data_IF_081790704581
#
_entry.id   IF_081790704581
#
_cell.length_a   1.000
_cell.length_b   1.000
_cell.length_c   1.000
_cell.angle_alpha   90.00
_cell.angle_beta   90.00
_cell.angle_gamma   90.00
#
_symmetry.space_group_name_H-M   'P 1'
#
loop_
_entity.id
_entity.type
_entity.pdbx_description
1 polymer ?
#
# COMPACT_ATOMS: atom_id res chain seq x y z
N UNK A 1 -8.31 -60.71 12.18
CA UNK A 1 -7.35 -60.49 10.92
C UNK A 1 -8.00 -59.19 9.86
N UNK A 2 -7.92 -58.12 10.12
CA UNK A 2 -8.49 -57.30 8.98
C UNK A 2 -7.95 -57.35 7.29
N UNK A 3 -9.01 -57.53 6.32
CA UNK A 3 -8.46 -57.51 4.98
C UNK A 3 -8.08 -56.28 4.47
N UNK A 4 -7.37 -55.66 3.95
CA UNK A 4 -6.12 -54.56 3.78
C UNK A 4 -6.78 -54.68 2.06
N UNK A 5 -6.33 -56.14 1.31
CA UNK A 5 -6.57 -55.80 -0.36
C UNK A 5 -7.62 -57.54 -0.35
N UNK A 6 -7.97 -57.05 -1.23
CA UNK A 6 -8.51 -58.51 -1.75
C UNK A 6 -8.76 -58.88 -3.68
N UNK A 7 -7.87 -59.70 -4.02
CA UNK A 7 -7.49 -60.03 -5.57
C UNK A 7 -8.10 -60.82 -5.56
N UNK A 8 -9.22 -60.62 -6.41
CA UNK A 8 -10.27 -62.42 -7.41
C UNK A 8 -9.44 -62.42 -8.70
N UNK A 9 -9.26 -63.97 -8.39
CA UNK A 9 -9.55 -64.64 -9.96
C UNK A 9 -10.06 -65.36 -10.52
N UNK A 10 -10.75 -65.47 -11.41
CA UNK A 10 -11.71 -66.71 -12.06
C UNK A 10 -11.18 -66.84 -13.41
N UNK A 11 -10.59 -68.47 -13.17
CA UNK A 11 -9.88 -69.04 -14.37
C UNK A 11 -11.42 -70.27 -14.72
N UNK A 12 -10.63 -71.04 -15.71
CA UNK A 12 -11.69 -72.16 -16.37
C UNK A 12 -10.39 -73.28 -16.17
N UNK A 13 -10.86 -73.90 -15.26
CA UNK A 13 -9.90 -75.25 -15.59
C UNK A 13 -9.57 -76.44 -16.63
N UNK A 14 -8.63 -76.94 -17.19
CA UNK A 14 -8.50 -77.82 -18.24
C UNK A 14 -9.78 -78.55 -18.69
N UNK A 15 -10.83 -79.08 -17.67
CA UNK A 15 -11.93 -79.44 -18.32
C UNK A 15 -13.28 -78.87 -18.34
N UNK A 16 -12.68 -77.33 -18.43
CA UNK A 16 -13.92 -75.75 -18.70
C UNK A 16 -14.62 -75.48 -17.67
N UNK A 17 -14.67 -76.28 -16.21
CA UNK A 17 -15.28 -75.58 -15.35
C UNK A 17 -14.88 -74.30 -14.74
N UNK A 18 -15.49 -73.68 -13.91
CA UNK A 18 -14.91 -72.13 -13.61
C UNK A 18 -14.56 -72.70 -12.11
N UNK A 19 -13.39 -71.91 -11.94
CA UNK A 19 -12.48 -72.03 -10.66
C UNK A 19 -12.54 -70.54 -10.20
N UNK A 20 -12.59 -70.69 -8.56
CA UNK A 20 -12.70 -68.89 -8.48
C UNK A 20 -11.41 -69.41 -7.21
N UNK A 21 -10.87 -67.96 -7.26
CA UNK A 21 -9.37 -67.92 -6.54
C UNK A 21 -9.32 -66.77 -5.73
N UNK A 22 -8.98 -66.62 -4.43
CA UNK A 22 -8.34 -65.34 -4.07
C UNK A 22 -7.47 -65.34 -3.35
N UNK A 23 -6.90 -63.88 -3.27
CA UNK A 23 -5.94 -63.86 -2.45
C UNK A 23 -5.81 -62.51 -1.63
N UNK A 24 -5.81 -62.31 -0.31
CA UNK A 24 -5.70 -61.72 0.47
C UNK A 24 -4.76 -60.75 1.40
N UNK A 25 -4.71 -59.69 1.22
CA UNK A 25 -3.33 -59.20 2.17
C UNK A 25 -4.08 -58.43 3.84
N UNK A 26 -3.20 -59.05 4.92
CA UNK A 26 -3.75 -59.33 5.89
C UNK A 26 -2.93 -58.54 7.12
N UNK A 27 -3.79 -58.06 8.46
CA UNK A 27 -3.21 -57.65 9.04
C UNK A 27 -4.06 -57.94 10.47
N UNK A 28 -3.46 -57.76 11.94
CA UNK A 28 -3.87 -57.97 13.06
C UNK A 28 -5.53 -56.98 12.81
N UNK A 29 -6.06 -57.31 13.73
CA UNK A 29 -7.18 -56.31 14.10
C UNK A 29 -7.04 -55.51 15.11
N UNK A 30 -6.13 -55.83 15.72
CA UNK A 30 -5.66 -55.12 17.00
C UNK A 30 -4.92 -53.74 16.65
N UNK A 31 -4.27 -53.25 15.27
CA UNK A 31 -3.79 -52.80 14.92
C UNK A 31 -4.39 -51.48 14.28
N UNK A 32 -4.10 -50.43 14.23
CA UNK A 32 -5.16 -49.29 13.69
C UNK A 32 -4.49 -49.06 12.08
N UNK A 33 -5.52 -49.64 11.49
CA UNK A 33 -5.11 -49.53 9.90
C UNK A 33 -5.26 -47.19 8.88
N UNK A 34 -3.75 -47.57 8.85
CA UNK A 34 -3.94 -46.31 8.07
C UNK A 34 -3.32 -46.07 6.50
N UNK A 35 -3.95 -45.63 5.64
CA UNK A 35 -3.65 -45.90 4.39
C UNK A 35 -2.70 -45.14 4.08
N UNK A 36 -1.93 -45.57 2.75
CA UNK A 36 -0.74 -44.80 2.49
C UNK A 36 -1.59 -43.73 1.49
N UNK A 37 -0.12 -42.21 2.07
CA UNK A 37 -0.51 -41.27 1.03
C UNK A 37 0.09 -41.82 -0.05
N UNK A 38 -0.46 -42.38 -1.05
CA UNK A 38 -0.21 -42.58 -2.59
C UNK A 38 -0.74 -41.65 -3.74
N UNK A 39 -2.01 -40.80 -3.20
CA UNK A 39 -2.20 -39.69 -3.90
C UNK A 39 -1.47 -38.48 -3.72
N UNK A 40 -0.44 -38.05 -5.25
CA UNK A 40 0.09 -36.91 -4.74
C UNK A 40 -0.62 -35.33 -4.56
N UNK A 41 -0.12 -35.02 -3.49
CA UNK A 41 -0.23 -33.22 -3.27
C UNK A 41 -0.82 -32.61 -4.21
N UNK A 42 -1.88 -32.07 -4.42
CA UNK A 42 -1.82 -30.85 -5.28
C UNK A 42 -0.69 -29.92 -5.22
N UNK A 43 -0.18 -29.12 -6.10
CA UNK A 43 0.66 -28.40 -6.01
C UNK A 43 0.61 -27.30 -7.09
N UNK A 44 1.56 -26.29 -6.82
CA UNK A 44 1.35 -24.83 -7.97
C UNK A 44 3.02 -24.12 -8.01
N UNK A 45 3.01 -23.70 -9.50
CA UNK A 45 4.49 -23.39 -9.22
C UNK A 45 4.38 -21.97 -9.77
N UNK A 46 3.66 -21.32 -10.01
CA UNK A 46 3.37 -19.68 -10.18
C UNK A 46 2.40 -19.11 -9.39
N UNK A 47 3.11 -18.45 -9.01
CA UNK A 47 1.64 -17.27 -8.57
C UNK A 47 0.55 -17.15 -9.05
N UNK A 48 -0.28 -16.92 -8.94
CA UNK A 48 -2.21 -16.27 -9.43
C UNK A 48 -2.48 -14.84 -8.65
N UNK A 49 -3.07 -14.51 -9.86
CA UNK A 49 -3.78 -13.31 -9.39
C UNK A 49 -5.48 -13.25 -8.72
N UNK A 50 -5.51 -12.59 -7.62
CA UNK A 50 -7.10 -12.63 -7.08
C UNK A 50 -7.47 -11.18 -7.18
N UNK A 51 -8.72 -11.29 -6.48
CA UNK A 51 -9.56 -9.59 -6.23
C UNK A 51 -9.76 -9.49 -5.10
N UNK A 52 -9.31 -8.83 -4.23
CA UNK A 52 -9.82 -8.11 -3.36
C UNK A 52 -11.71 -7.88 -2.95
N UNK A 53 -12.21 -8.92 -1.62
CA UNK A 53 -13.42 -8.42 -1.94
C UNK A 53 -13.22 -8.31 -0.06
N UNK A 54 -15.27 -8.38 -0.08
CA UNK A 54 -15.75 -8.57 1.18
C UNK A 54 -17.27 -9.58 1.78
N UNK A 55 -17.36 -9.86 2.43
CA UNK A 55 -18.73 -10.69 2.79
C UNK A 55 -19.71 -9.29 3.01
N UNK A 56 -19.45 -8.47 3.64
CA UNK A 56 -20.14 -7.09 4.00
C UNK A 56 -20.09 -6.13 3.02
N UNK A 57 -21.61 -5.10 2.81
CA UNK A 57 -22.00 -4.06 1.34
C UNK A 57 -21.15 -3.18 2.51
N UNK A 58 -20.79 -2.65 1.44
CA UNK A 58 -20.37 -0.92 1.79
C UNK A 58 -18.63 -1.13 2.46
N UNK A 59 -17.84 -1.73 2.91
CA UNK A 59 -16.89 -1.73 3.00
C UNK A 59 -15.40 -1.56 1.98
N UNK A 60 -14.74 -0.77 2.00
CA UNK A 60 -13.58 -0.43 1.38
C UNK A 60 -12.33 -1.50 1.84
N UNK A 61 -12.51 -1.56 3.20
CA UNK A 61 -11.16 -2.51 3.68
C UNK A 61 -11.88 -3.48 4.30
N UNK A 62 -11.53 -4.92 4.17
CA UNK A 62 -12.04 -6.05 5.05
C UNK A 62 -11.21 -7.09 5.19
N UNK A 63 -10.35 -6.80 6.93
CA UNK A 63 -9.13 -7.39 7.18
C UNK A 63 -9.68 -8.25 8.55
N UNK A 64 -8.99 -8.95 8.93
CA UNK A 64 -9.32 -9.38 10.83
C UNK A 64 -8.33 -9.00 11.75
N UNK A 65 -8.59 -9.47 12.31
CA UNK A 65 -7.35 -9.24 13.58
C UNK A 65 -5.82 -9.02 13.12
N UNK A 66 -5.52 -10.04 12.30
CA UNK A 66 -4.23 -9.98 11.89
C UNK A 66 -3.85 -9.13 10.69
N UNK A 67 -4.95 -8.26 10.22
CA UNK A 67 -4.45 -7.79 8.63
C UNK A 67 -4.52 -8.80 7.56
N UNK A 68 -5.25 -9.80 7.92
CA UNK A 68 -5.71 -10.70 6.29
C UNK A 68 -6.76 -10.21 5.73
N UNK A 69 -6.64 -9.43 4.48
CA UNK A 69 -7.39 -9.17 3.58
C UNK A 69 -8.42 -10.29 2.90
N UNK A 70 -9.35 -10.44 2.78
CA UNK A 70 -10.65 -11.65 1.78
C UNK A 70 -10.13 -11.30 0.55
N UNK A 71 -10.37 -12.52 -0.34
CA UNK A 71 -9.59 -12.22 -1.69
C UNK A 71 -10.55 -13.14 -2.17
N UNK A 72 -10.80 -13.18 -3.62
CA UNK A 72 -11.73 -14.33 -4.53
C UNK A 72 -10.68 -14.53 -5.67
N UNK A 73 -10.30 -15.61 -5.80
CA UNK A 73 -9.79 -16.17 -7.02
C UNK A 73 -10.43 -16.20 -8.20
N UNK A 74 -9.67 -15.63 -9.58
CA UNK A 74 -10.52 -15.38 -10.76
C UNK A 74 -10.90 -16.50 -11.53
N UNK A 75 -10.44 -17.70 -11.10
CA UNK A 75 -10.80 -19.47 -11.34
C UNK A 75 -11.85 -19.83 -10.81
N UNK A 76 -12.26 -19.22 -9.55
CA UNK A 76 -13.33 -19.94 -8.60
C UNK A 76 -14.69 -19.77 -8.90
N UNK A 77 -15.82 -20.25 -10.14
CA UNK A 77 -16.45 -19.71 -10.63
C UNK A 77 -17.99 -19.80 -9.58
N UNK A 78 -17.27 -20.55 -8.26
CA UNK A 78 -18.36 -20.53 -7.33
C UNK A 78 -18.64 -19.35 -5.95
N UNK A 79 -17.45 -18.17 -6.26
CA UNK A 79 -16.96 -17.02 -5.49
C UNK A 79 -16.38 -17.24 -4.43
N UNK A 80 -16.04 -17.94 -3.83
CA UNK A 80 -15.31 -18.59 -2.65
C UNK A 80 -14.44 -17.54 -2.20
N UNK A 81 -14.57 -16.60 -1.18
CA UNK A 81 -13.84 -16.00 -0.57
C UNK A 81 -12.92 -16.47 0.39
N UNK A 82 -11.67 -15.99 0.48
CA UNK A 82 -10.48 -16.56 1.45
C UNK A 82 -10.04 -15.54 2.35
N UNK A 83 -9.59 -15.68 3.46
CA UNK A 83 -8.72 -14.73 4.61
C UNK A 83 -7.25 -15.15 4.15
N UNK A 84 -6.68 -14.45 3.69
CA UNK A 84 -5.35 -14.53 3.02
C UNK A 84 -3.62 -13.95 4.15
N UNK A 85 -2.73 -13.96 4.01
CA UNK A 85 -2.01 -13.41 4.63
C UNK A 85 -1.52 -11.89 3.89
N UNK A 86 -1.13 -10.84 4.12
CA UNK A 86 -0.64 -10.07 2.87
C UNK A 86 1.40 -9.87 3.58
N UNK A 87 1.90 -9.63 2.24
CA UNK A 87 3.65 -9.52 3.02
C UNK A 87 3.11 -7.61 2.84
N UNK A 88 3.99 -7.66 4.02
CA UNK A 88 4.31 -6.35 4.22
C UNK A 88 5.60 -5.49 3.78
N UNK A 89 5.96 -4.53 3.32
CA UNK A 89 7.53 -3.89 2.79
C UNK A 89 8.58 -3.95 4.47
N UNK A 90 8.12 -3.91 5.61
CA UNK A 90 8.20 -3.71 6.90
C UNK A 90 7.42 -4.47 8.01
N UNK A 91 7.63 -5.30 8.52
CA UNK A 91 6.77 -5.47 9.43
C UNK A 91 7.94 -6.57 10.87
N UNK A 92 7.30 -5.53 11.96
CA UNK A 92 7.83 -6.14 13.31
C UNK A 92 6.72 -6.30 14.51
N UNK A 93 6.66 -6.29 15.64
CA UNK A 93 5.75 -6.63 16.52
C UNK A 93 4.59 -5.28 17.31
N UNK A 94 5.85 -4.18 16.77
CA UNK A 94 4.61 -2.93 17.19
C UNK A 94 5.18 -1.46 16.41
N UNK A 95 5.88 -2.21 15.20
CA UNK A 95 6.50 -1.08 14.12
C UNK A 95 6.19 -1.88 12.71
N UNK A 96 6.32 -1.10 11.85
CA UNK A 96 6.67 -1.30 10.34
C UNK A 96 5.65 -0.68 9.30
N UNK A 97 5.15 -0.56 8.45
CA UNK A 97 4.63 -0.74 7.33
C UNK A 97 3.37 -1.33 7.11
N UNK A 98 1.99 -0.59 6.87
CA UNK A 98 1.23 -1.13 6.69
C UNK A 98 0.24 -0.24 5.79
N UNK A 99 0.16 -0.95 4.07
CA UNK A 99 -0.46 -0.74 3.56
C UNK A 99 -1.75 -1.47 2.95
N UNK A 100 -2.97 -1.47 2.71
CA UNK A 100 -3.73 -2.81 3.14
C UNK A 100 -4.50 -2.04 1.37
N UNK A 101 -4.50 -3.60 0.79
CA UNK A 101 -5.73 -3.67 -0.57
C UNK A 101 -6.41 -3.61 -0.40
N UNK A 102 -7.58 -2.67 -0.69
CA UNK A 102 -9.37 -2.02 -0.83
C UNK A 102 -9.74 -2.94 -1.81
N UNK A 103 -11.25 -3.24 -1.46
CA UNK A 103 -12.01 -4.05 -2.01
C UNK A 103 -12.19 -3.90 -3.51
N UNK A 104 -12.18 -4.60 -4.65
CA UNK A 104 -11.96 -4.43 -6.04
C UNK A 104 -10.40 -4.40 -6.66
N UNK A 105 -9.29 -4.37 -5.41
CA UNK A 105 -8.05 -4.54 -5.81
C UNK A 105 -7.48 -5.73 -6.54
N UNK A 106 -6.76 -5.93 -7.41
CA UNK A 106 -5.64 -7.05 -7.76
C UNK A 106 -4.42 -7.00 -7.60
N UNK A 107 -4.73 -8.39 -6.62
CA UNK A 107 -3.53 -8.51 -6.22
C UNK A 107 -2.80 -10.25 -6.25
N UNK A 108 -1.71 -10.15 -6.19
CA UNK A 108 -0.53 -11.71 -6.85
C UNK A 108 -0.30 -12.27 -5.42
N UNK A 109 -0.87 -13.37 -5.33
CA UNK A 109 -1.12 -14.34 -4.13
C UNK A 109 0.38 -15.80 -5.07
N UNK A 110 0.97 -15.77 -4.07
CA UNK A 110 2.12 -16.65 -3.82
C UNK A 110 1.77 -18.00 -2.60
N UNK A 111 2.02 -19.23 -3.64
CA UNK A 111 1.41 -20.51 -1.86
C UNK A 111 3.38 -20.69 -1.59
N UNK A 112 3.46 -21.04 -0.48
CA UNK A 112 4.96 -20.94 0.12
C UNK A 112 5.10 -22.21 -0.11
N UNK A 113 5.99 -22.96 -0.44
CA UNK A 113 6.91 -24.14 -0.64
C UNK A 113 5.85 -24.76 -1.80
N UNK A 114 4.97 -24.07 -2.48
CA UNK A 114 4.34 -24.17 -3.78
C UNK A 114 2.95 -25.53 -3.08
N UNK A 115 2.76 -25.14 -1.88
CA UNK A 115 1.20 -25.57 -1.04
C UNK A 115 0.26 -24.55 -1.41
N UNK A 116 -0.69 -24.98 -1.94
CA UNK A 116 -1.66 -24.53 -2.34
C UNK A 116 -2.78 -24.22 -1.13
N UNK A 117 -2.74 -24.36 -0.10
CA UNK A 117 -3.26 -24.55 1.12
C UNK A 117 -2.45 -23.39 2.00
N UNK A 118 -1.31 -23.02 1.23
CA UNK A 118 -0.35 -21.94 2.19
C UNK A 118 -0.24 -20.51 1.28
N UNK A 119 -1.07 -19.66 0.62
CA UNK A 119 -1.22 -18.64 0.10
C UNK A 119 -0.84 -17.44 1.03
N UNK A 120 -0.27 -16.37 0.35
CA UNK A 120 0.19 -15.55 0.67
C UNK A 120 0.26 -14.52 -0.63
N UNK A 121 -0.39 -13.25 0.06
CA UNK A 121 -0.22 -12.22 -0.95
C UNK A 121 0.64 -11.24 -0.80
N UNK A 122 1.83 -11.42 -1.89
CA UNK A 122 2.97 -10.68 -2.37
C UNK A 122 3.29 -9.37 -2.68
N UNK A 123 1.93 -8.96 -3.24
CA UNK A 123 1.56 -7.85 -4.28
C UNK A 123 0.08 -7.26 -4.42
N UNK A 124 0.14 -5.90 -5.06
CA UNK A 124 -0.83 -5.31 -6.07
C UNK A 124 -0.33 -5.17 -7.25
N UNK A 125 -1.67 -5.06 -8.33
CA UNK A 125 -1.33 -5.16 -9.70
C UNK A 125 -2.15 -4.14 -10.13
N UNK A 126 -1.68 -3.17 -10.82
CA UNK A 126 -2.70 -1.99 -11.51
C UNK A 126 -3.39 -2.91 -12.76
N UNK A 127 -4.01 -2.50 -13.06
CA UNK A 127 -5.13 -3.20 -14.45
C UNK A 127 -5.78 -2.00 -14.99
N UNK A 128 -6.86 -2.47 -16.50
CA UNK A 128 -7.85 -1.87 -16.92
C UNK A 128 -8.73 -0.62 -16.15
N UNK A 129 -9.15 -1.93 -15.54
CA UNK A 129 -10.48 -0.89 -14.17
C UNK A 129 -9.66 -0.11 -13.03
N UNK A 130 -8.41 -0.51 -12.57
CA UNK A 130 -7.76 -0.09 -11.70
C UNK A 130 -6.38 0.51 -12.38
N UNK A 131 -6.26 2.24 -12.92
CA UNK A 131 -4.85 2.39 -13.30
C UNK A 131 -4.01 3.21 -12.36
N UNK A 132 -2.69 3.17 -12.66
CA UNK A 132 -1.96 3.75 -12.34
C UNK A 132 -2.34 4.85 -11.44
N UNK A 133 -2.34 5.89 -11.36
CA UNK A 133 -2.13 7.50 -10.89
C UNK A 133 -1.89 8.25 -11.98
N UNK A 134 -0.31 7.39 -12.62
CA UNK A 134 0.32 7.96 -13.59
C UNK A 134 0.28 7.21 -14.98
N UNK A 135 -0.32 7.55 -15.87
CA UNK A 135 -0.85 6.41 -17.51
C UNK A 135 0.58 6.80 -18.43
N UNK A 136 0.83 5.38 -18.54
CA UNK A 136 2.32 5.27 -19.48
C UNK A 136 1.62 5.95 -20.62
N UNK A 137 0.65 5.59 -20.92
CA UNK A 137 0.09 5.84 -22.69
C UNK A 137 0.12 7.33 -22.98
N UNK A 138 -0.42 7.89 -22.43
CA UNK A 138 -0.37 9.50 -22.48
C UNK A 138 0.85 10.58 -23.17
N UNK A 139 1.47 9.68 -22.76
CA UNK A 139 3.26 10.14 -23.64
C UNK A 139 4.42 9.33 -23.09
N UNK A 140 4.22 8.33 -22.02
CA UNK A 140 5.34 7.82 -21.02
C UNK A 140 5.47 8.91 -20.30
N UNK A 141 4.71 9.72 -20.70
CA UNK A 141 4.91 10.98 -19.03
C UNK A 141 4.24 10.25 -17.95
N UNK A 142 4.88 10.07 -17.33
CA UNK A 142 4.76 10.15 -15.66
C UNK A 142 5.15 11.55 -15.16
N UNK A 143 3.89 12.43 -15.74
CA UNK A 143 3.79 13.93 -15.11
C UNK A 143 2.67 14.38 -15.53
N UNK A 144 1.83 15.28 -14.46
CA UNK A 144 1.23 15.97 -14.67
C UNK A 144 2.93 17.36 -14.04
N UNK A 145 2.92 17.96 -15.14
CA UNK A 145 3.99 19.20 -15.69
C UNK A 145 4.44 19.22 -16.67
N UNK A 146 3.71 20.66 -17.09
CA UNK A 146 3.83 21.13 -18.77
C UNK A 146 5.00 21.31 -19.46
N UNK A 147 5.11 21.09 -20.62
CA UNK A 147 6.02 20.97 -21.45
C UNK A 147 7.30 22.07 -21.33
N UNK A 148 8.28 21.85 -20.85
CA UNK A 148 9.55 22.43 -21.47
C UNK A 148 10.51 21.08 -21.99
N UNK A 149 11.13 21.14 -22.98
CA UNK A 149 12.36 20.16 -23.02
C UNK A 149 11.91 18.82 -23.77
N UNK A 150 10.78 18.25 -23.33
CA UNK A 150 10.74 16.67 -24.24
C UNK A 150 11.20 15.80 -23.52
N UNK A 151 11.86 15.80 -22.49
CA UNK A 151 12.27 14.96 -21.49
C UNK A 151 11.40 14.03 -20.57
N UNK A 152 10.70 12.85 -20.43
CA UNK A 152 9.86 12.29 -19.45
C UNK A 152 10.50 11.78 -18.38
N UNK A 153 10.27 11.85 -16.87
CA UNK A 153 11.05 11.43 -15.93
C UNK A 153 9.97 10.98 -14.87
N UNK A 154 10.29 10.53 -14.14
CA UNK A 154 9.52 9.19 -13.25
C UNK A 154 9.23 10.03 -11.65
N UNK A 155 7.91 9.49 -11.69
CA UNK A 155 7.43 10.05 -9.90
C UNK A 155 6.96 8.91 -9.18
N UNK A 156 8.34 8.63 -8.35
CA UNK A 156 7.81 7.64 -7.31
C UNK A 156 7.25 8.06 -6.26
N UNK A 157 5.93 7.24 -5.26
CA UNK A 157 5.14 7.99 -4.47
C UNK A 157 4.25 6.89 -3.94
N UNK A 158 3.54 7.27 -2.49
CA UNK A 158 2.56 7.00 -2.07
C UNK A 158 1.46 7.65 -2.28
N UNK A 159 0.48 7.31 -2.71
CA UNK A 159 -1.16 8.33 -2.93
C UNK A 159 -2.12 7.12 -2.30
N UNK A 160 -3.24 8.32 -1.87
CA UNK A 160 -4.41 7.31 -1.73
C UNK A 160 -5.65 8.01 -2.20
N UNK A 161 -6.63 6.77 -2.48
CA UNK A 161 -8.02 7.64 -2.65
C UNK A 161 -8.45 9.14 -2.54
N UNK A 162 -8.04 9.66 -1.38
CA UNK A 162 -8.74 10.62 -1.10
C UNK A 162 -7.14 11.47 -0.65
N UNK A 163 -6.65 11.37 -1.76
CA UNK A 163 -5.88 12.70 -2.37
C UNK A 163 -4.67 13.04 -1.49
N UNK A 164 -4.61 12.40 -0.35
CA UNK A 164 -2.92 12.27 0.10
C UNK A 164 -1.79 12.18 -0.49
N UNK A 165 -0.64 12.55 -0.67
CA UNK A 165 0.68 12.02 -1.71
C UNK A 165 1.79 12.41 -0.72
N UNK A 166 2.79 11.25 -1.02
CA UNK A 166 4.43 11.45 -0.99
C UNK A 166 5.14 11.29 -1.57
N UNK A 167 5.18 12.05 -2.77
CA UNK A 167 5.85 11.66 -4.02
C UNK A 167 7.42 12.57 -4.36
N UNK A 168 7.76 11.75 -5.19
CA UNK A 168 9.66 12.49 -5.23
C UNK A 168 9.49 12.47 -7.04
N UNK A 169 9.65 13.82 -6.89
CA UNK A 169 10.31 14.03 -8.63
C UNK A 169 11.91 14.51 -8.94
N UNK A 170 11.76 12.78 -9.97
CA UNK A 170 13.51 13.31 -10.39
C UNK A 170 13.72 13.68 -11.52
N UNK A 171 12.96 14.63 -11.77
CA UNK A 171 13.59 16.01 -12.79
C UNK A 171 14.51 16.88 -12.89
N UNK A 172 15.58 16.99 -13.48
CA UNK A 172 16.55 17.23 -13.56
C UNK A 172 16.70 19.03 -13.70
N UNK A 173 16.82 19.91 -12.71
CA UNK A 173 16.99 21.10 -12.66
C UNK A 173 15.75 21.51 -11.70
N UNK A 174 14.74 20.35 -11.54
CA UNK A 174 13.63 21.11 -11.28
C UNK A 174 12.84 19.66 -10.13
N UNK A 175 14.00 19.05 -9.58
CA UNK A 175 13.73 17.77 -8.19
C UNK A 175 13.21 18.78 -7.14
N UNK A 176 12.04 18.28 -6.93
CA UNK A 176 11.37 17.81 -5.59
C UNK A 176 10.87 16.79 -4.89
N UNK A 177 10.70 17.50 -3.66
CA UNK A 177 10.02 15.91 -2.75
C UNK A 177 8.75 16.35 -2.30
N UNK A 178 7.30 16.17 -2.56
CA UNK A 178 6.02 16.11 -2.05
C UNK A 178 5.79 15.84 -1.12
N UNK A 179 4.76 16.26 -0.22
CA UNK A 179 4.01 15.91 1.50
C UNK A 179 3.15 16.19 0.92
N UNK A 180 1.90 16.23 0.55
CA UNK A 180 0.45 16.89 0.48
C UNK A 180 -0.55 15.80 1.02
N UNK A 181 -1.53 16.62 1.48
CA UNK A 181 -2.99 16.26 2.24
C UNK A 181 -3.35 16.80 1.24
N UNK A 182 -5.16 15.97 0.96
CA UNK A 182 -6.19 16.85 0.52
C UNK A 182 -7.55 17.59 1.39
N UNK A 183 -6.99 17.11 2.72
CA UNK A 183 -7.58 17.48 3.74
C UNK A 183 -7.33 19.02 4.65
N UNK A 184 -7.32 19.21 5.51
CA UNK A 184 -7.41 20.85 5.96
C UNK A 184 -6.51 20.67 7.24
N UNK A 185 -5.46 19.49 7.56
CA UNK A 185 -4.78 19.62 8.83
C UNK A 185 -3.67 18.40 8.47
N UNK A 186 -2.76 19.45 8.00
CA UNK A 186 -1.33 18.42 8.11
C UNK A 186 -0.44 18.59 9.49
N UNK A 187 -0.86 17.50 10.21
CA UNK A 187 0.03 17.37 11.96
C UNK A 187 1.37 17.16 11.34
N UNK A 188 2.27 17.33 12.42
CA UNK A 188 3.69 16.79 12.71
C UNK A 188 3.71 16.62 13.57
N UNK A 189 3.58 15.77 14.68
CA UNK A 189 3.43 15.55 16.37
C UNK A 189 4.89 14.72 16.77
N UNK A 190 5.83 15.04 17.16
CA UNK A 190 6.33 15.65 18.72
C UNK A 190 7.12 16.42 18.82
N UNK A 191 7.33 17.71 19.62
CA UNK A 191 8.32 18.18 20.02
C UNK A 191 8.58 19.57 19.39
N UNK A 192 8.27 20.03 18.45
CA UNK A 192 8.54 21.61 17.73
C UNK A 192 8.62 20.80 15.90
N UNK A 193 7.79 22.43 15.59
CA UNK A 193 7.30 23.01 13.98
C UNK A 193 8.76 22.69 13.14
N UNK A 194 8.88 22.15 11.68
CA UNK A 194 9.75 22.00 11.30
C UNK A 194 11.10 21.89 11.78
N UNK A 195 11.61 20.33 11.95
CA UNK A 195 13.02 20.16 12.23
C UNK A 195 13.82 20.35 11.44
N UNK A 196 14.75 21.79 11.28
CA UNK A 196 16.11 22.04 10.91
C UNK A 196 16.73 21.57 12.09
N UNK A 197 17.56 20.54 12.68
CA UNK A 197 18.16 20.67 13.61
C UNK A 197 19.25 21.36 14.03
N UNK A 198 19.71 22.65 13.46
CA UNK A 198 20.13 23.66 13.45
C UNK A 198 19.65 25.53 12.70
N UNK A 199 19.73 25.63 11.74
CA UNK A 199 19.10 26.40 11.07
C UNK A 199 17.88 25.99 10.19
N UNK A 200 16.82 26.59 10.40
CA UNK A 200 16.04 26.98 9.41
C UNK A 200 15.83 28.31 8.28
N UNK A 201 15.74 27.54 7.46
CA UNK A 201 15.86 28.73 5.72
C UNK A 201 14.79 28.57 5.02
N UNK A 202 13.55 29.73 5.36
CA UNK A 202 12.48 29.67 4.80
C UNK A 202 12.88 30.34 3.00
N UNK A 203 12.87 29.82 1.94
CA UNK A 203 13.14 30.99 0.55
C UNK A 203 11.96 30.99 -0.15
N UNK A 204 11.46 31.96 -0.25
CA UNK A 204 10.20 32.29 -1.03
C UNK A 204 10.47 33.15 -2.24
N UNK A 205 10.37 32.42 -4.01
CA UNK A 205 10.71 32.72 -4.86
C UNK A 205 9.82 34.46 -5.22
N UNK A 206 8.67 34.54 -5.32
CA UNK A 206 7.63 35.17 -5.53
C UNK A 206 7.43 35.90 -4.21
N UNK A 207 6.36 35.85 -3.75
CA UNK A 207 5.35 36.59 -2.72
C UNK A 207 5.23 35.72 -1.37
N UNK A 208 5.41 35.87 -0.11
CA UNK A 208 5.14 35.14 1.13
C UNK A 208 4.50 36.19 1.39
N UNK A 209 3.00 35.32 1.78
CA UNK A 209 1.86 35.85 2.85
C UNK A 209 1.67 34.60 3.81
N UNK A 210 1.43 35.44 4.61
CA UNK A 210 1.22 34.94 6.45
C UNK A 210 -0.51 35.49 6.85
N UNK A 211 -1.50 34.08 6.86
CA UNK A 211 -2.83 34.61 7.33
C UNK A 211 -2.54 34.02 9.07
N UNK A 212 -3.10 34.93 10.36
CA UNK A 212 -2.97 34.27 11.42
C UNK A 212 -4.81 34.45 11.68
N UNK A 213 -5.63 33.60 11.87
CA UNK A 213 -6.76 34.11 12.54
C UNK A 213 -7.08 34.30 14.09
N UNK A 214 -5.90 33.91 14.67
CA UNK A 214 -5.54 34.11 16.38
C UNK A 214 -4.37 35.06 16.71
N UNK A 215 -3.29 34.57 17.47
CA UNK A 215 -2.76 35.35 18.06
C UNK A 215 -1.32 34.88 17.28
N UNK A 216 -0.44 35.70 17.08
CA UNK A 216 0.70 35.39 16.17
C UNK A 216 1.76 36.17 17.86
N UNK A 217 2.39 34.69 17.87
CA UNK A 217 3.62 35.10 19.10
C UNK A 217 4.82 34.30 18.42
N UNK A 218 5.94 35.27 18.82
CA UNK A 218 7.34 35.09 18.16
C UNK A 218 8.36 35.54 19.65
N UNK A 219 8.95 34.28 19.88
CA UNK A 219 10.10 34.42 20.52
C UNK A 219 11.37 34.45 20.20
N UNK A 220 12.39 35.54 20.56
CA UNK A 220 13.50 35.21 20.22
C UNK A 220 14.23 35.36 21.17
N UNK A 221 15.49 34.53 21.37
CA UNK A 221 16.55 34.41 22.12
C UNK A 221 17.90 35.15 22.06
N UNK A 222 17.65 35.46 20.69
CA UNK A 222 19.20 36.18 20.18
C UNK A 222 18.22 37.14 19.58
N UNK A 223 19.09 38.20 18.19
CA UNK A 223 18.20 38.74 17.58
C UNK A 223 17.48 38.78 16.48
N UNK A 224 16.44 39.55 16.66
CA UNK A 224 15.27 39.47 15.46
C UNK A 224 16.17 40.67 14.29
N UNK A 225 16.64 39.92 12.83
CA UNK A 225 17.20 40.78 11.81
C UNK A 225 16.21 40.74 10.68
N UNK A 226 15.51 41.95 10.27
CA UNK A 226 14.35 41.68 9.40
C UNK A 226 15.23 42.92 7.90
N UNK A 227 15.36 42.48 7.07
CA UNK A 227 16.32 43.57 5.67
C UNK A 227 14.67 43.38 4.86
N UNK A 228 14.73 44.50 4.66
CA UNK A 228 13.42 44.99 3.79
C UNK A 228 14.04 45.86 2.55
N UNK A 229 13.76 45.12 1.27
CA UNK A 229 14.61 46.43 0.27
C UNK A 229 13.85 47.27 -0.40
N UNK A 230 12.30 47.22 0.08
CA UNK A 230 11.00 48.03 -0.32
C UNK A 230 10.92 48.53 1.43
N UNK A 231 9.54 49.18 1.55
CA UNK A 231 8.45 49.66 2.28
C UNK A 231 8.10 48.38 3.40
N UNK A 232 8.46 49.31 4.77
CA UNK A 232 7.74 47.75 5.95
C UNK A 232 6.31 48.94 6.55
N UNK A 233 5.00 48.29 6.43
CA UNK A 233 4.55 48.96 7.03
C UNK A 233 3.41 47.94 8.11
N UNK A 234 3.43 48.37 9.55
CA UNK A 234 2.60 48.08 10.53
C UNK A 234 1.26 48.90 10.83
N UNK A 235 0.13 48.03 10.07
CA UNK A 235 -1.24 48.03 10.63
C UNK A 235 -2.16 47.43 11.97
N UNK A 236 -1.97 48.53 12.24
CA UNK A 236 -3.11 47.88 13.80
C UNK A 236 -4.58 48.69 13.88
N UNK A 237 -5.18 47.99 13.39
CA UNK A 237 -6.66 48.92 13.46
C UNK A 237 -6.43 50.52 12.48
N UNK A 238 -6.63 51.05 13.34
CA UNK A 238 -6.36 52.54 12.81
C UNK A 238 -5.13 52.89 12.46
N UNK A 239 -4.10 52.51 13.14
CA UNK A 239 -3.09 53.60 13.49
C UNK A 239 -1.89 52.50 12.36
N UNK A 240 -0.88 53.37 11.81
CA UNK A 240 0.12 52.61 11.04
C UNK A 240 1.67 53.26 11.42
N UNK A 241 2.54 52.44 11.27
CA UNK A 241 3.90 52.57 11.23
C UNK A 241 4.47 52.24 10.02
N UNK A 242 5.08 52.88 9.22
CA UNK A 242 5.86 52.78 7.66
C UNK A 242 6.89 52.83 8.21
N UNK A 243 7.74 52.48 7.63
CA UNK A 243 9.45 52.99 7.34
C UNK A 243 9.66 52.51 5.75
N UNK A 244 9.46 53.67 4.76
CA UNK A 244 10.22 53.86 3.50
C UNK A 244 11.30 53.71 3.02
N UNK A 245 11.52 53.37 2.17
CA UNK A 245 13.11 52.56 1.45
C UNK A 245 13.79 53.59 1.55
N UNK A 246 13.22 55.16 0.71
CA UNK A 246 13.65 56.43 0.22
C UNK A 246 12.49 57.13 1.23
N UNK A 247 12.83 57.88 2.01
CA UNK A 247 12.07 58.25 2.81
C UNK A 247 12.03 59.03 4.15
N UNK A 248 11.01 60.17 4.65
CA UNK A 248 11.72 60.47 6.45
C UNK A 248 10.50 59.27 6.76
N UNK A 249 11.53 58.70 8.09
CA UNK A 249 10.26 57.69 8.26
C UNK A 249 8.99 58.39 9.13
N UNK A 250 8.13 58.03 9.04
CA UNK A 250 6.63 58.16 9.08
C UNK A 250 5.79 57.10 10.67
N UNK A 251 5.27 58.08 11.49
CA UNK A 251 4.29 57.51 12.74
C UNK A 251 3.07 58.12 12.71
N UNK A 252 2.44 57.88 12.19
CA UNK A 252 0.59 58.33 12.05
C UNK A 252 -0.49 57.03 13.17
N UNK A 253 -0.48 57.93 14.15
CA UNK A 253 -1.79 57.99 15.12
C UNK A 253 -2.82 58.28 15.38
N UNK A 254 -3.36 57.61 15.03
CA UNK A 254 -5.20 57.71 15.24
C UNK A 254 -5.76 58.37 16.63
#
# INVERSE_FOLDING_TARGET
>A
MLVRQTVHSLERSQVGLPVYKNAFDLMPIENDFSPAPITPRPTIKSPMTAIVTTLTSGETIDVDDTFRPMIRYKWDSDNRAIRVRLAQGWAGADHGMQILPRVGDEVLVEFLDGDIDRPVITGSLYNSASKALFDPTETNKISEITETDGQFRYVSGIHDAGGNQLLMYDQEGAERVVFASAGTRDDMVAGRYLMASTDTVEVTKNDKVEDVLNDYTLYIGGNLKVDVVGDVRFVVGGSILSYEAEGPDDVKRK
#
